data_IF_225871681288
#
_entry.id   IF_225871681288
#
_cell.length_a   1.000
_cell.length_b   1.000
_cell.length_c   1.000
_cell.angle_alpha   90.00
_cell.angle_beta   90.00
_cell.angle_gamma   90.00
#
_symmetry.space_group_name_H-M   'P 1'
#
loop_
_entity.id
_entity.type
_entity.pdbx_description
1 polymer ?
#
# COMPACT_ATOMS: atom_id res chain seq x y z
N UNK A 1 -6.59 -32.19 7.05
CA UNK A 1 -6.75 -30.78 8.20
C UNK A 1 -7.09 -29.75 7.45
N UNK A 2 -8.51 -29.34 7.01
CA UNK A 2 -9.37 -28.24 6.44
C UNK A 2 -8.74 -26.92 7.07
N UNK A 3 -8.26 -26.20 5.81
CA UNK A 3 -7.74 -24.39 5.83
C UNK A 3 -9.24 -23.90 6.79
N UNK A 4 -9.12 -22.97 7.83
CA UNK A 4 -10.54 -21.95 8.28
C UNK A 4 -10.11 -20.88 7.78
N UNK A 5 -10.88 -20.02 6.82
CA UNK A 5 -10.94 -18.73 6.85
C UNK A 5 -12.09 -18.51 7.67
N UNK A 6 -11.63 -17.30 8.65
CA UNK A 6 -11.65 -16.25 9.44
C UNK A 6 -12.25 -15.13 8.87
N UNK A 7 -13.50 -15.02 8.29
CA UNK A 7 -14.57 -13.79 7.94
C UNK A 7 -15.20 -12.64 8.94
N UNK A 8 -14.27 -12.31 10.71
CA UNK A 8 -14.66 -11.82 11.28
C UNK A 8 -13.91 -10.89 11.77
N UNK A 9 -14.14 -9.71 11.96
CA UNK A 9 -14.11 -8.37 12.79
C UNK A 9 -12.60 -9.03 13.65
N UNK A 10 -11.10 -7.99 13.31
CA UNK A 10 -10.20 -8.65 14.50
C UNK A 10 -11.27 -8.48 16.30
N UNK A 11 -11.47 -7.81 16.56
CA UNK A 11 -11.83 -7.19 17.78
C UNK A 11 -13.06 -8.83 18.41
N UNK A 12 -13.75 -9.30 17.08
CA UNK A 12 -14.07 -10.56 17.79
C UNK A 12 -13.55 -11.68 17.54
N UNK A 13 -12.42 -11.66 17.24
CA UNK A 13 -11.53 -12.75 16.87
C UNK A 13 -10.79 -12.78 18.18
N UNK A 14 -10.34 -11.62 18.70
CA UNK A 14 -9.66 -11.86 19.77
C UNK A 14 -10.45 -11.86 21.32
N UNK A 15 -11.68 -11.81 20.79
CA UNK A 15 -12.70 -12.16 22.25
C UNK A 15 -13.33 -14.26 21.70
N UNK A 16 -12.50 -14.75 20.99
CA UNK A 16 -12.70 -15.68 20.71
C UNK A 16 -11.89 -17.16 21.39
N UNK A 17 -12.36 -17.88 22.21
CA UNK A 17 -11.74 -18.78 22.58
C UNK A 17 -10.93 -20.16 21.47
N UNK A 18 -11.51 -19.82 20.45
CA UNK A 18 -11.24 -20.76 19.13
C UNK A 18 -9.98 -20.14 18.23
N UNK A 19 -9.12 -19.17 18.25
CA UNK A 19 -8.20 -18.73 17.73
C UNK A 19 -7.08 -18.66 18.91
N UNK A 20 -6.10 -19.30 19.16
CA UNK A 20 -5.24 -19.02 19.77
C UNK A 20 -3.79 -18.06 18.74
N UNK A 21 -3.65 -17.70 18.13
CA UNK A 21 -2.99 -16.66 17.57
C UNK A 21 -3.00 -15.60 18.59
N UNK A 22 -1.64 -15.14 18.27
CA UNK A 22 -1.10 -13.98 18.68
C UNK A 22 -1.03 -12.57 18.44
N UNK A 23 -2.00 -11.71 18.67
CA UNK A 23 -2.04 -10.09 18.24
C UNK A 23 -1.41 -9.71 19.04
N UNK A 24 -0.95 -8.34 18.45
CA UNK A 24 -0.11 -7.06 19.40
C UNK A 24 -1.12 -6.14 18.97
N UNK A 25 -1.40 -5.07 20.01
CA UNK A 25 -2.42 -3.67 19.60
C UNK A 25 -1.66 -2.72 19.49
N UNK A 26 -1.03 -2.02 18.43
CA UNK A 26 -0.44 -0.83 18.18
C UNK A 26 -1.03 0.17 17.79
N UNK A 27 -0.95 1.39 18.27
CA UNK A 27 -1.52 2.43 18.48
C UNK A 27 -0.89 3.56 17.84
N UNK A 28 -1.57 4.53 17.42
CA UNK A 28 -0.88 5.89 16.74
C UNK A 28 -1.32 6.61 17.60
N UNK A 29 -0.92 7.08 18.39
CA UNK A 29 -1.04 8.50 19.87
C UNK A 29 -1.48 9.41 18.97
N UNK A 30 -0.99 10.44 17.91
CA UNK A 30 -1.95 11.52 17.66
C UNK A 30 -3.43 11.46 17.06
N UNK A 31 -3.57 10.23 16.06
CA UNK A 31 -4.91 10.09 15.40
C UNK A 31 -5.74 8.89 15.72
N UNK A 32 -5.37 8.47 17.04
CA UNK A 32 -6.32 7.30 17.57
C UNK A 32 -6.94 6.50 16.74
N UNK A 33 -5.80 5.73 16.14
CA UNK A 33 -5.72 4.45 15.16
C UNK A 33 -5.01 3.71 15.62
N UNK A 34 -6.13 2.27 15.62
CA UNK A 34 -5.38 1.31 16.13
C UNK A 34 -4.81 0.29 14.60
N UNK A 35 -3.95 -0.11 14.60
CA UNK A 35 -3.27 -1.42 14.12
C UNK A 35 -3.27 -2.89 14.96
N UNK A 36 -3.74 -3.71 14.44
CA UNK A 36 -3.25 -4.69 15.36
C UNK A 36 -2.47 -5.64 13.92
N UNK A 37 -1.24 -6.54 14.63
CA UNK A 37 -0.15 -6.94 14.35
C UNK A 37 -0.49 -8.50 14.73
N UNK A 38 -0.35 -9.50 13.77
CA UNK A 38 -0.21 -11.48 14.39
C UNK A 38 1.13 -11.17 14.42
N UNK A 39 1.48 -12.08 15.35
CA UNK A 39 2.91 -12.23 15.84
C UNK A 39 3.08 -13.69 15.89
N UNK A 40 3.25 -14.51 15.26
CA UNK A 40 3.53 -15.66 15.00
C UNK A 40 4.27 -16.37 13.97
N UNK A 41 4.51 -17.54 13.70
CA UNK A 41 4.58 -18.55 12.78
C UNK A 41 3.53 -18.38 12.14
N UNK A 42 3.93 -18.36 10.16
CA UNK A 42 2.63 -17.92 9.13
C UNK A 42 3.44 -18.46 7.62
N UNK A 43 2.91 -18.98 7.22
CA UNK A 43 3.35 -19.49 5.77
C UNK A 43 2.76 -17.61 5.28
N UNK A 44 3.19 -17.50 4.07
CA UNK A 44 2.90 -16.44 3.20
C UNK A 44 2.94 -16.50 1.68
N UNK A 45 1.92 -16.35 0.94
CA UNK A 45 2.02 -16.56 -0.52
C UNK A 45 2.14 -14.83 -1.05
N UNK A 46 3.60 -14.62 -1.59
CA UNK A 46 4.37 -13.29 -1.47
C UNK A 46 3.66 -12.87 -2.64
N UNK A 47 3.00 -13.05 -3.69
CA UNK A 47 2.44 -12.82 -5.24
C UNK A 47 1.17 -12.56 -4.88
N UNK A 48 0.21 -13.29 -4.00
CA UNK A 48 -0.75 -13.03 -3.69
C UNK A 48 -1.42 -11.84 -2.01
N UNK A 49 -0.25 -11.76 -1.08
CA UNK A 49 0.11 -11.55 -0.01
C UNK A 49 -1.60 -12.43 0.54
N UNK A 50 -0.91 -13.59 1.00
CA UNK A 50 -2.15 -14.31 1.52
C UNK A 50 -1.46 -14.94 3.21
N UNK A 51 -1.62 -14.74 4.16
CA UNK A 51 -1.10 -15.11 5.06
C UNK A 51 -1.84 -16.69 5.71
N UNK A 52 -1.11 -17.61 6.09
CA UNK A 52 -1.54 -18.55 6.53
C UNK A 52 -1.02 -18.69 7.93
N UNK A 53 -1.77 -18.83 8.96
CA UNK A 53 -1.33 -19.37 10.05
C UNK A 53 -0.32 -21.44 10.04
N UNK A 54 0.29 -21.49 11.38
CA UNK A 54 0.75 -22.89 11.09
C UNK A 54 -0.59 -23.89 11.48
N UNK A 55 -1.56 -23.14 12.19
CA UNK A 55 -2.47 -24.00 12.15
C UNK A 55 -4.18 -23.86 11.15
N UNK A 56 -3.40 -23.36 10.12
CA UNK A 56 -4.31 -22.70 9.08
C UNK A 56 -5.81 -22.10 8.93
N UNK A 57 -5.06 -21.47 9.19
CA UNK A 57 -6.13 -20.07 10.05
C UNK A 57 -6.13 -19.08 8.65
N UNK A 58 -6.78 -17.81 8.26
CA UNK A 58 -6.68 -17.27 7.25
C UNK A 58 -7.25 -15.99 7.59
N UNK A 59 -6.87 -14.84 7.59
CA UNK A 59 -7.78 -13.43 8.07
C UNK A 59 -8.16 -12.75 7.18
N UNK A 60 -9.59 -13.22 6.23
CA UNK A 60 -9.92 -12.11 5.25
C UNK A 60 -10.34 -10.70 6.21
N UNK A 61 -9.57 -9.62 4.73
CA UNK A 61 -10.03 -8.30 4.72
C UNK A 61 -8.59 -7.74 5.93
N UNK A 62 -8.10 -8.42 6.71
CA UNK A 62 -7.49 -7.83 7.80
C UNK A 62 -6.10 -7.99 7.52
N UNK A 63 -5.72 -9.18 6.85
CA UNK A 63 -3.78 -9.58 6.63
C UNK A 63 -3.97 -10.01 4.66
N UNK A 64 -5.23 -10.44 4.23
CA UNK A 64 -5.26 -10.84 2.88
C UNK A 64 -5.45 -9.78 2.03
N UNK A 65 -4.92 -10.01 0.76
CA UNK A 65 -5.26 -8.91 -0.50
C UNK A 65 -6.44 -9.63 -0.93
N UNK A 66 -7.51 -9.23 -0.70
CA UNK A 66 -9.00 -10.03 -0.53
C UNK A 66 -9.48 -9.49 -1.96
N UNK A 67 -9.48 -10.04 -3.33
CA UNK A 67 -10.07 -10.57 -4.50
C UNK A 67 -10.94 -11.72 -4.11
N UNK A 68 -12.47 -11.47 -4.01
CA UNK A 68 -13.27 -12.59 -3.44
C UNK A 68 -12.68 -13.52 -4.57
N UNK A 69 -12.49 -13.79 -5.90
CA UNK A 69 -11.95 -14.80 -6.67
C UNK A 69 -10.85 -15.14 -6.14
N UNK A 70 -10.02 -14.54 -5.79
CA UNK A 70 -8.92 -15.20 -5.68
C UNK A 70 -9.14 -16.19 -4.33
N UNK A 71 -9.78 -16.16 -2.97
CA UNK A 71 -9.68 -16.77 -2.20
C UNK A 71 -10.51 -17.99 -2.48
N UNK A 72 -11.41 -18.16 -3.54
CA UNK A 72 -12.02 -19.61 -4.27
C UNK A 72 -10.83 -20.16 -4.44
N UNK A 73 -9.78 -19.59 -4.82
CA UNK A 73 -8.54 -20.28 -5.93
C UNK A 73 -7.72 -20.88 -4.77
N UNK A 74 -7.41 -19.84 -3.84
CA UNK A 74 -6.82 -20.58 -3.06
C UNK A 74 -7.13 -21.41 -2.03
N UNK A 75 -8.05 -21.73 -1.52
CA UNK A 75 -9.06 -22.30 -0.94
C UNK A 75 -9.53 -23.73 -1.65
N UNK A 76 -9.49 -24.13 -2.77
CA UNK A 76 -8.77 -25.32 -3.82
C UNK A 76 -8.97 -26.52 -3.05
N UNK A 77 -8.77 -27.14 -3.29
CA UNK A 77 -8.60 -29.09 -2.85
C UNK A 77 -7.29 -28.98 -3.05
N UNK A 78 -7.18 -28.47 -4.52
CA UNK A 78 -5.92 -28.46 -5.52
C UNK A 78 -4.45 -27.71 -4.65
N UNK A 79 -5.13 -26.53 -4.45
CA UNK A 79 -4.06 -25.43 -4.27
C UNK A 79 -4.02 -25.93 -2.97
N UNK A 80 -5.01 -26.43 -1.65
CA UNK A 80 -4.40 -26.70 -0.49
C UNK A 80 -3.47 -28.21 -0.42
N UNK A 81 -3.69 -29.01 -1.64
CA UNK A 81 -2.67 -30.40 -1.63
C UNK A 81 -1.26 -30.09 -2.18
N UNK A 82 -1.49 -29.29 -2.97
CA UNK A 82 -0.07 -28.46 -3.44
C UNK A 82 0.58 -27.81 -2.24
N UNK A 83 -0.05 -27.16 -1.62
CA UNK A 83 0.71 -26.64 -0.15
C UNK A 83 1.21 -27.65 0.76
N UNK A 84 0.16 -28.46 1.18
CA UNK A 84 0.95 -29.37 1.95
C UNK A 84 1.57 -30.48 1.64
N UNK A 85 1.86 -30.60 0.42
CA UNK A 85 3.31 -31.30 -0.15
C UNK A 85 4.18 -30.60 -0.08
N UNK A 86 4.39 -29.29 -0.09
CA UNK A 86 5.31 -28.72 -0.93
C UNK A 86 5.97 -27.41 0.12
N UNK A 87 5.03 -27.23 1.54
CA UNK A 87 5.73 -26.54 2.88
C UNK A 87 6.67 -26.81 3.20
N UNK A 88 7.28 -27.92 3.62
CA UNK A 88 8.55 -28.16 3.99
C UNK A 88 10.09 -27.40 2.84
N UNK A 89 9.40 -27.32 1.85
CA UNK A 89 10.55 -26.25 0.84
C UNK A 89 10.24 -25.02 0.68
N UNK A 90 9.39 -24.68 1.31
CA UNK A 90 9.44 -23.39 1.38
C UNK A 90 10.59 -22.38 1.88
N UNK A 91 10.96 -21.21 1.50
CA UNK A 91 11.77 -20.56 2.14
C UNK A 91 11.64 -20.08 3.58
N UNK A 92 12.63 -20.23 4.19
CA UNK A 92 12.26 -19.77 5.88
C UNK A 92 13.23 -18.24 6.01
N UNK A 93 12.24 -17.25 6.57
CA UNK A 93 12.44 -16.24 7.21
C UNK A 93 12.54 -16.03 8.70
N UNK A 94 13.16 -15.63 9.03
CA UNK A 94 12.55 -15.12 11.32
C UNK A 94 12.96 -14.04 11.07
N UNK A 95 12.13 -13.51 12.19
CA UNK A 95 12.21 -12.06 13.13
C UNK A 95 11.83 -11.34 12.07
N UNK A 96 11.06 -11.19 11.07
CA UNK A 96 10.54 -10.62 9.83
C UNK A 96 9.34 -9.46 10.16
N UNK A 97 9.44 -8.21 9.28
CA UNK A 97 7.92 -7.60 9.49
C UNK A 97 7.63 -7.16 8.25
N UNK A 98 6.48 -8.16 8.04
CA UNK A 98 5.96 -8.48 6.51
C UNK A 98 5.30 -7.17 6.32
N UNK A 99 5.55 -6.13 5.16
CA UNK A 99 5.47 -4.84 4.89
C UNK A 99 4.62 -5.01 3.70
N UNK A 100 5.11 -5.98 2.60
CA UNK A 100 4.62 -5.79 1.33
C UNK A 100 4.39 -7.08 0.26
N UNK A 101 4.32 -6.66 -0.65
CA UNK A 101 4.28 -7.85 -1.33
C UNK A 101 3.76 -7.94 -3.08
N UNK A 102 3.84 -8.95 -4.46
CA UNK A 102 3.98 -8.95 -5.53
C UNK A 102 3.65 -7.08 -5.69
N UNK A 103 2.25 -7.25 -5.59
CA UNK A 103 1.70 -5.82 -6.13
C UNK A 103 2.54 -4.39 -5.54
N UNK A 104 3.64 -4.50 -5.03
CA UNK A 104 4.44 -3.16 -4.83
C UNK A 104 5.31 -2.52 -5.56
N UNK A 105 5.18 -3.06 -7.22
CA UNK A 105 5.51 -2.40 -7.93
C UNK A 105 4.71 -1.15 -8.38
N UNK A 106 3.28 -0.83 -7.80
CA UNK A 106 2.07 -0.09 -8.00
C UNK A 106 2.66 1.03 -6.55
N UNK A 107 2.66 2.10 -7.06
CA UNK A 107 2.53 3.40 -6.19
C UNK A 107 1.72 3.65 -5.40
N UNK A 108 0.14 3.63 -5.95
CA UNK A 108 -1.30 3.54 -5.48
C UNK A 108 -1.38 2.38 -4.00
N UNK A 109 -0.72 1.28 -3.92
CA UNK A 109 -0.73 0.18 -3.19
C UNK A 109 0.62 0.47 -2.40
N UNK A 110 1.34 0.58 -2.86
CA UNK A 110 2.39 0.94 -1.71
C UNK A 110 2.29 2.27 -0.60
N UNK A 111 1.79 3.82 -1.54
CA UNK A 111 1.26 4.48 -0.56
C UNK A 111 0.20 4.32 0.25
N UNK A 112 -0.95 3.85 0.04
CA UNK A 112 -1.95 3.50 0.87
C UNK A 112 -1.99 2.20 1.25
N UNK A 113 -1.75 1.20 1.05
CA UNK A 113 -2.25 0.03 1.76
C UNK A 113 -0.44 -0.51 2.72
N UNK A 114 0.28 -0.38 2.17
CA UNK A 114 1.70 -1.21 2.93
C UNK A 114 2.05 0.01 3.59
N UNK A 115 2.50 0.91 3.42
CA UNK A 115 3.11 2.05 3.68
C UNK A 115 2.51 2.59 5.23
N UNK A 116 1.34 3.02 5.54
CA UNK A 116 0.72 3.68 6.41
C UNK A 116 1.13 2.90 7.68
N UNK A 117 1.28 1.44 7.40
CA UNK A 117 1.76 0.41 8.63
C UNK A 117 2.99 0.43 9.43
N UNK A 118 3.71 1.36 8.57
CA UNK A 118 4.89 1.66 9.22
C UNK A 118 4.94 2.44 10.31
N UNK A 119 4.04 3.31 10.49
CA UNK A 119 3.72 3.96 11.82
C UNK A 119 3.40 3.62 12.71
N UNK A 120 2.98 2.14 12.66
CA UNK A 120 2.76 1.49 14.30
C UNK A 120 3.85 0.56 14.64
N UNK A 121 4.72 0.66 13.69
CA UNK A 121 5.87 -0.16 14.53
C UNK A 121 6.93 0.50 15.78
N UNK A 122 7.16 -0.57 16.24
CA UNK A 122 7.38 -0.12 17.50
C UNK A 122 8.99 -0.40 18.01
N UNK A 123 9.85 -1.46 17.84
CA UNK A 123 11.02 -1.90 17.62
C UNK A 123 12.01 -0.65 17.38
N UNK A 124 13.25 -0.24 17.74
CA UNK A 124 14.02 0.34 17.33
C UNK A 124 14.94 0.04 16.32
N UNK A 125 15.02 -1.12 16.53
CA UNK A 125 15.97 -2.24 14.91
C UNK A 125 14.94 -3.34 14.59
N UNK A 126 14.43 -2.78 12.90
CA UNK A 126 13.59 -4.10 12.39
C UNK A 126 14.18 -4.18 11.11
N UNK A 127 13.38 -5.41 10.42
CA UNK A 127 13.88 -6.05 9.29
C UNK A 127 12.52 -6.12 8.67
N UNK A 128 12.17 -5.72 7.65
CA UNK A 128 10.89 -5.62 6.74
C UNK A 128 11.46 -6.46 5.63
N UNK A 129 10.27 -7.92 5.18
CA UNK A 129 9.94 -8.09 4.02
C UNK A 129 8.81 -7.31 3.06
N UNK A 130 9.36 -7.05 2.07
CA UNK A 130 9.44 -6.27 0.80
C UNK A 130 9.34 -7.01 -0.43
N UNK A 131 8.34 -6.46 -1.10
CA UNK A 131 8.13 -8.07 -2.64
C UNK A 131 9.91 -6.71 -3.55
N UNK A 132 10.46 -7.68 -4.01
CA UNK A 132 11.63 -7.09 -5.24
C UNK A 132 11.41 -5.59 -6.24
N UNK A 133 10.14 -6.27 -6.42
CA UNK A 133 8.79 -4.90 -7.53
C UNK A 133 8.86 -3.82 -7.00
N UNK A 134 9.21 -3.32 -5.37
CA UNK A 134 8.93 -2.36 -5.15
C UNK A 134 9.72 -1.21 -5.19
N UNK A 135 9.90 -0.22 -6.03
CA UNK A 135 10.77 0.90 -6.57
C UNK A 135 12.25 1.42 -5.50
N UNK A 136 13.16 1.37 -5.93
CA UNK A 136 14.29 2.06 -5.17
C UNK A 136 13.81 3.32 -4.51
N UNK A 137 12.81 4.05 -5.22
CA UNK A 137 12.40 5.23 -4.44
C UNK A 137 11.91 5.32 -3.52
N UNK A 138 10.79 4.47 -3.43
CA UNK A 138 9.78 4.38 -2.45
C UNK A 138 10.08 3.63 -1.65
N UNK A 139 11.54 2.72 -1.35
CA UNK A 139 12.21 1.64 -0.63
C UNK A 139 12.81 2.91 0.53
N UNK A 140 13.42 3.97 -0.29
CA UNK A 140 14.84 4.99 0.70
C UNK A 140 13.08 5.90 0.84
N UNK A 141 12.14 6.05 0.35
CA UNK A 141 11.34 7.38 1.06
C UNK A 141 11.51 6.23 2.98
N UNK A 142 10.31 5.17 2.46
CA UNK A 142 10.33 4.20 3.92
C UNK A 142 11.27 4.18 5.06
N UNK A 143 12.73 3.96 4.11
CA UNK A 143 13.78 4.09 5.01
C UNK A 143 13.93 5.63 5.77
N UNK A 144 13.68 6.75 5.54
CA UNK A 144 14.13 7.90 5.85
C UNK A 144 12.38 8.34 6.85
N UNK A 145 11.22 7.45 6.71
CA UNK A 145 10.49 7.98 7.55
C UNK A 145 10.91 6.90 8.61
N UNK A 146 10.97 5.59 8.82
CA UNK A 146 11.53 5.26 9.60
C UNK A 146 12.64 6.08 10.36
N UNK A 147 13.92 6.37 9.67
CA UNK A 147 15.41 7.36 10.52
C UNK A 147 14.21 8.60 11.04
N UNK A 148 13.16 8.65 10.75
CA UNK A 148 12.79 9.99 11.43
C UNK A 148 11.69 9.59 12.74
N UNK A 149 11.46 8.12 12.66
CA UNK A 149 11.16 7.76 13.58
C UNK A 149 11.73 7.06 14.97
N UNK A 150 13.32 7.38 14.63
CA UNK A 150 14.02 6.83 15.64
C UNK A 150 14.33 5.17 15.11
N UNK A 151 13.79 4.53 13.96
CA UNK A 151 13.64 2.85 14.10
C UNK A 151 15.02 2.40 12.69
N UNK A 152 15.99 1.60 13.10
CA UNK A 152 16.88 1.70 12.21
C UNK A 152 16.18 0.75 11.51
N UNK A 153 15.91 0.35 10.53
CA UNK A 153 14.85 -0.27 9.44
C UNK A 153 16.21 -0.52 8.14
N UNK A 154 15.89 -2.17 8.02
CA UNK A 154 16.67 -2.69 7.06
C UNK A 154 15.04 -3.72 6.04
N UNK A 155 15.30 -4.01 4.87
CA UNK A 155 14.84 -4.70 3.64
C UNK A 155 15.40 -6.56 3.57
N UNK A 156 14.45 -7.42 3.90
CA UNK A 156 14.99 -8.49 3.32
C UNK A 156 13.76 -8.52 1.86
N UNK A 157 14.27 -8.99 0.92
CA UNK A 157 13.53 -8.70 -0.59
C UNK A 157 13.00 -10.29 -0.69
N UNK A 158 11.34 -10.00 -1.23
CA UNK A 158 10.86 -11.46 -1.40
C UNK A 158 10.59 -11.38 -2.94
N UNK A 159 10.59 -12.76 -3.46
CA UNK A 159 10.28 -12.95 -5.05
C UNK A 159 8.80 -13.71 -4.59
N UNK A 160 8.20 -13.39 -6.23
CA UNK A 160 7.36 -14.40 -6.20
C UNK A 160 7.46 -16.21 -5.61
N UNK A 161 6.32 -16.38 -4.57
CA UNK A 161 6.45 -17.64 -4.17
C UNK A 161 6.04 -17.48 -2.77
N UNK A 162 5.85 -18.75 -2.16
CA UNK A 162 5.64 -19.46 -0.79
C UNK A 162 6.87 -19.19 0.24
N UNK A 163 6.58 -18.55 1.25
CA UNK A 163 7.96 -18.43 2.38
C UNK A 163 6.85 -18.88 3.83
N UNK A 164 7.91 -19.21 4.81
CA UNK A 164 7.35 -19.72 5.76
C UNK A 164 8.05 -18.74 6.74
N UNK A 165 7.65 -17.65 7.55
CA UNK A 165 7.83 -16.83 8.49
C UNK A 165 8.02 -17.29 9.61
N UNK A 166 8.96 -17.20 10.38
CA UNK A 166 9.35 -17.81 11.71
C UNK A 166 9.25 -16.42 12.99
N UNK A 167 8.67 -16.61 13.96
CA UNK A 167 8.65 -15.80 15.37
C UNK A 167 8.46 -14.13 14.17
N UNK A 168 7.75 -14.02 13.25
CA UNK A 168 7.87 -12.92 12.31
C UNK A 168 6.23 -12.12 12.97
N UNK A 169 6.05 -11.04 11.98
CA UNK A 169 5.03 -9.85 12.50
C UNK A 169 4.35 -9.75 11.02
N UNK A 170 3.05 -9.72 10.69
CA UNK A 170 2.18 -9.06 9.99
C UNK A 170 1.52 -8.18 10.38
N UNK A 171 1.29 -6.78 9.88
CA UNK A 171 0.58 -5.77 10.57
C UNK A 171 -0.71 -5.83 9.86
N UNK A 172 -1.97 -5.37 9.97
CA UNK A 172 -2.96 -5.45 9.34
C UNK A 172 -2.92 -4.88 9.03
N UNK A 173 -4.11 -4.47 7.15
CA UNK A 173 -3.86 -3.62 6.46
C UNK A 173 -5.27 -2.64 7.31
N UNK A 174 -4.74 -1.15 7.33
CA UNK A 174 -5.24 0.24 7.40
C UNK A 174 -6.16 0.68 6.54
N UNK A 175 -7.61 0.86 7.55
CA UNK A 175 -8.97 0.81 6.32
C UNK A 175 -7.97 2.95 5.51
N UNK A 176 -8.65 2.68 4.59
CA UNK A 176 -8.28 3.44 3.36
C UNK A 176 -8.77 4.95 4.04
N UNK A 177 -9.66 4.97 4.76
CA UNK A 177 -9.61 6.79 5.54
C UNK A 177 -8.48 7.28 6.63
N UNK A 178 -8.61 5.77 7.11
CA UNK A 178 -7.06 5.94 8.49
C UNK A 178 -5.92 6.26 7.90
N UNK A 179 -5.72 5.39 6.67
CA UNK A 179 -4.53 5.62 5.63
C UNK A 179 -4.47 7.09 5.11
N UNK A 180 -5.20 7.76 4.48
CA UNK A 180 -5.39 8.93 4.16
C UNK A 180 -5.42 10.43 5.13
N UNK A 181 -5.91 10.10 6.72
CA UNK A 181 -5.41 10.81 8.35
C UNK A 181 -3.90 10.08 8.19
N UNK A 182 -3.15 9.52 7.62
CA UNK A 182 -1.75 9.10 8.22
C UNK A 182 -0.98 9.94 7.20
N UNK A 183 -1.26 10.09 6.27
CA UNK A 183 -0.50 10.13 5.10
C UNK A 183 -0.61 11.90 5.05
N UNK A 184 -1.90 12.46 5.06
CA UNK A 184 -1.87 13.69 5.51
C UNK A 184 -1.08 14.59 6.46
N UNK A 185 -0.43 13.76 7.59
CA UNK A 185 0.46 14.59 8.21
C UNK A 185 1.79 14.48 7.81
N UNK A 186 1.98 14.41 6.46
CA UNK A 186 3.51 14.18 6.19
C UNK A 186 3.64 15.34 4.49
N UNK A 187 2.28 16.29 4.86
CA UNK A 187 2.38 17.25 4.20
C UNK A 187 3.26 18.23 4.43
N UNK A 188 4.12 18.72 3.15
CA UNK A 188 5.08 20.00 3.33
C UNK A 188 4.76 21.12 2.80
N UNK A 189 4.14 21.92 3.55
CA UNK A 189 3.89 23.43 2.87
C UNK A 189 5.53 24.28 3.01
N UNK A 190 6.50 24.17 2.16
CA UNK A 190 7.46 25.20 2.02
C UNK A 190 6.90 26.23 1.07
N UNK A 191 6.56 26.87 0.13
CA UNK A 191 6.24 27.35 -0.62
C UNK A 191 4.50 28.50 -0.50
N UNK A 192 4.59 29.47 -0.06
CA UNK A 192 3.42 30.52 -0.43
C UNK A 192 2.69 30.44 -1.11
N UNK A 193 3.89 30.19 -2.57
CA UNK A 193 2.74 30.01 -3.72
C UNK A 193 2.11 29.10 -4.46
N UNK A 194 0.32 28.70 -4.60
CA UNK A 194 0.39 27.57 -5.04
C UNK A 194 0.34 27.41 -6.31
N UNK A 195 0.95 26.24 -6.69
CA UNK A 195 1.11 26.32 -8.28
C UNK A 195 -0.26 25.43 -9.59
N UNK A 196 -0.46 25.57 -10.64
CA UNK A 196 -1.38 24.77 -11.56
C UNK A 196 -0.37 23.68 -11.80
N UNK A 197 -0.36 22.36 -11.52
CA UNK A 197 0.26 21.37 -12.42
C UNK A 197 -0.28 20.42 -13.47
N UNK A 198 0.47 20.53 -14.22
CA UNK A 198 -0.09 18.92 -15.26
C UNK A 198 0.49 17.83 -15.18
N UNK A 199 0.23 16.92 -14.54
CA UNK A 199 1.56 15.82 -14.19
C UNK A 199 1.32 14.68 -15.54
N UNK A 200 2.54 14.72 -16.92
CA UNK A 200 2.10 13.87 -17.77
C UNK A 200 2.48 12.88 -17.88
N UNK A 201 1.96 11.70 -18.46
CA UNK A 201 2.24 10.21 -18.45
C UNK A 201 2.81 9.82 -19.51
N UNK A 202 3.35 10.37 -20.52
CA UNK A 202 4.57 10.77 -21.42
C UNK A 202 5.84 8.76 -21.46
N UNK A 203 6.23 9.14 -20.23
CA UNK A 203 6.79 7.81 -20.04
C UNK A 203 6.11 6.94 -19.15
N UNK A 204 4.76 6.67 -19.26
CA UNK A 204 4.56 5.50 -18.63
C UNK A 204 4.35 4.80 -19.21
N UNK A 205 3.83 3.16 -19.36
CA UNK A 205 4.01 2.01 -20.42
C UNK A 205 2.61 1.97 -20.94
N UNK A 206 1.59 2.36 -20.42
CA UNK A 206 0.14 1.82 -20.69
C UNK A 206 -0.88 3.82 -20.29
N UNK A 207 -1.57 3.64 -20.98
CA UNK A 207 -2.81 4.94 -20.63
C UNK A 207 -2.31 6.02 -20.70
N UNK A 208 -1.33 5.93 -21.87
CA UNK A 208 -1.16 7.62 -22.36
C UNK A 208 -2.02 8.38 -23.40
N UNK A 209 -1.79 9.59 -23.43
CA UNK A 209 -2.98 10.23 -24.16
C UNK A 209 -2.51 10.28 -25.57
N UNK A 210 -3.19 10.11 -26.52
CA UNK A 210 -2.79 10.03 -28.24
C UNK A 210 -2.00 11.45 -28.39
N UNK A 211 -3.12 12.32 -27.79
CA UNK A 211 -2.99 14.21 -27.90
C UNK A 211 -2.19 14.66 -27.04
N UNK A 212 -1.44 14.48 -26.33
CA UNK A 212 -1.11 14.86 -24.61
C UNK A 212 -0.24 16.57 -24.74
N UNK A 213 0.25 16.20 -26.38
CA UNK A 213 1.00 17.32 -26.46
C UNK A 213 -0.05 18.74 -26.86
N UNK A 214 -1.04 18.21 -27.43
CA UNK A 214 -1.92 19.70 -27.57
C UNK A 214 -2.66 20.16 -25.90
N UNK A 215 -3.28 18.96 -24.92
CA UNK A 215 -3.10 19.52 -23.91
C UNK A 215 -2.14 20.61 -23.25
N UNK A 216 -0.92 19.57 -23.20
CA UNK A 216 0.19 20.36 -22.61
C UNK A 216 0.63 21.64 -23.05
N UNK A 217 0.61 22.07 -24.53
CA UNK A 217 0.52 23.16 -25.13
C UNK A 217 -0.54 24.17 -24.70
N UNK A 218 -2.00 23.72 -24.58
CA UNK A 218 -2.97 24.53 -23.69
C UNK A 218 -2.59 24.94 -22.42
N UNK A 219 -2.61 23.87 -21.83
CA UNK A 219 -2.33 24.08 -20.30
C UNK A 219 -1.02 25.15 -19.78
N UNK A 220 -0.03 24.80 -20.92
CA UNK A 220 1.00 25.73 -20.05
C UNK A 220 0.58 27.26 -20.05
N UNK A 221 -0.33 27.64 -21.45
CA UNK A 221 -0.51 29.02 -21.67
C UNK A 221 -1.58 29.43 -20.75
N UNK A 222 -1.88 28.99 -20.17
CA UNK A 222 -2.45 28.81 -18.93
C UNK A 222 -2.11 28.78 -17.53
N UNK A 223 -0.64 28.97 -17.52
CA UNK A 223 0.25 28.95 -16.48
C UNK A 223 0.14 27.49 -16.02
N UNK A 224 0.03 26.37 -16.39
CA UNK A 224 0.14 25.03 -15.88
C UNK A 224 2.14 24.85 -15.95
N UNK A 225 2.61 24.02 -14.99
CA UNK A 225 3.75 23.66 -14.78
C UNK A 225 3.52 22.16 -15.20
N UNK A 226 4.12 21.46 -16.19
CA UNK A 226 4.28 20.05 -16.47
C UNK A 226 5.27 19.79 -16.09
N UNK A 227 4.66 18.23 -15.40
CA UNK A 227 5.83 17.92 -14.05
C UNK A 227 5.23 15.69 -14.77
N UNK A 228 6.84 15.56 -14.81
CA UNK A 228 6.89 13.92 -14.63
C UNK A 228 7.67 13.52 -13.65
N UNK A 229 6.26 13.00 -12.79
CA UNK A 229 6.91 11.85 -11.22
C UNK A 229 7.68 11.08 -11.47
N UNK A 230 8.13 10.56 -13.00
CA UNK A 230 8.93 9.50 -12.53
C UNK A 230 10.31 10.17 -12.48
N UNK A 231 10.39 11.07 -12.74
CA UNK A 231 12.26 11.90 -12.33
C UNK A 231 12.09 12.34 -10.86
N UNK A 232 10.81 12.85 -9.77
CA UNK A 232 10.65 12.85 -8.43
C UNK A 232 10.88 11.76 -7.41
N UNK A 233 11.88 12.53 -6.42
CA UNK A 233 11.50 11.54 -5.13
C UNK A 233 10.24 11.39 -4.58
N UNK A 234 10.18 10.74 -3.75
CA UNK A 234 8.55 10.84 -2.46
C UNK A 234 7.98 12.17 -1.96
N UNK A 235 9.41 12.49 -1.50
CA UNK A 235 8.91 13.57 -0.45
C UNK A 235 9.24 14.62 -1.68
N UNK A 236 10.17 14.72 -2.80
CA UNK A 236 9.18 16.08 -3.90
C UNK A 236 8.41 15.79 -4.23
N UNK A 237 6.91 14.71 -4.77
CA UNK A 237 5.87 14.66 -5.35
C UNK A 237 4.84 15.63 -3.59
N UNK A 238 5.28 14.78 -2.12
CA UNK A 238 4.66 15.55 -1.50
C UNK A 238 4.89 16.60 -1.38
N UNK A 239 5.71 17.24 -1.80
CA UNK A 239 6.11 18.84 -1.57
C UNK A 239 4.98 19.34 -2.59
N UNK A 240 5.38 19.07 -4.01
CA UNK A 240 4.64 19.31 -5.47
C UNK A 240 3.14 19.63 -5.02
N UNK A 241 2.55 18.13 -4.71
CA UNK A 241 1.21 18.19 -4.33
C UNK A 241 0.27 19.25 -3.16
N UNK A 242 1.45 19.31 -1.80
CA UNK A 242 0.85 20.06 -0.76
C UNK A 242 1.45 21.50 -1.49
N UNK A 243 1.82 22.04 -2.28
CA UNK A 243 1.30 23.33 -2.60
C UNK A 243 1.10 23.35 -4.10
N UNK A 244 0.27 22.27 -4.14
CA UNK A 244 -1.15 22.31 -5.82
C UNK A 244 -2.27 23.24 -5.51
N UNK A 245 -2.32 24.28 -6.44
CA UNK A 245 -3.76 24.95 -6.15
C UNK A 245 -5.05 24.07 -7.32
N UNK A 246 -4.32 23.53 -8.20
CA UNK A 246 -5.07 22.83 -9.55
C UNK A 246 -3.79 21.49 -10.03
N UNK A 247 -4.57 20.53 -9.92
CA UNK A 247 -3.69 19.65 -10.44
C UNK A 247 -4.71 19.22 -11.72
N UNK A 248 -4.19 18.63 -13.01
CA UNK A 248 -4.59 17.72 -13.97
C UNK A 248 -3.67 16.74 -14.58
N UNK A 249 -4.25 15.91 -14.39
CA UNK A 249 -3.48 14.52 -14.90
C UNK A 249 -4.32 13.59 -15.77
N UNK A 250 -3.95 12.83 -16.33
CA UNK A 250 -4.65 11.38 -16.73
C UNK A 250 -4.49 10.37 -16.09
N UNK A 251 -5.61 9.55 -15.89
CA UNK A 251 -5.73 8.45 -14.73
C UNK A 251 -5.07 7.61 -14.74
N UNK A 252 -4.09 7.62 -13.60
CA UNK A 252 -2.95 6.66 -13.15
C UNK A 252 -3.32 6.88 -11.43
N UNK A 253 -1.83 5.80 -11.02
CA UNK A 253 -1.24 5.60 -9.71
C UNK A 253 -0.42 7.33 -9.46
N UNK A 254 -0.12 7.72 -10.05
CA UNK A 254 0.11 9.56 -9.69
C UNK A 254 -0.58 10.13 -8.96
N UNK A 255 -1.90 9.83 -9.65
CA UNK A 255 -3.13 10.90 -8.72
C UNK A 255 -3.54 10.56 -7.10
N UNK A 256 -2.68 9.45 -6.68
CA UNK A 256 -2.63 9.44 -5.03
C UNK A 256 -2.16 10.43 -4.59
N UNK A 257 -1.06 11.31 -4.80
CA UNK A 257 -0.59 12.08 -4.26
C UNK A 257 -1.37 13.25 -3.67
N UNK A 258 -3.01 13.18 -4.67
CA UNK A 258 -3.95 14.36 -4.52
C UNK A 258 -4.02 14.11 -2.88
N UNK A 259 -4.31 13.62 -2.15
CA UNK A 259 -3.37 13.19 0.09
C UNK A 259 -3.23 13.83 0.46
N UNK A 260 -2.05 14.26 -0.62
CA UNK A 260 -1.15 15.43 0.12
C UNK A 260 -1.44 17.12 -0.24
N UNK A 261 -2.66 16.98 -1.07
CA UNK A 261 -3.22 18.17 -1.38
C UNK A 261 -3.49 18.95 -0.85
N UNK A 262 -3.69 20.41 -0.39
CA UNK A 262 -4.38 21.20 0.59
C UNK A 262 -5.82 21.35 0.13
N UNK A 263 -7.15 21.05 1.53
CA UNK A 263 -8.15 21.80 0.73
C UNK A 263 -8.73 22.49 -0.23
N UNK A 264 -9.95 22.41 -0.90
CA UNK A 264 -9.65 23.42 -1.63
C UNK A 264 -8.92 23.58 -3.18
N UNK A 265 -7.88 22.46 -3.29
CA UNK A 265 -7.33 22.25 -4.33
C UNK A 265 -8.50 21.57 -5.94
N UNK A 266 -8.54 22.43 -6.29
CA UNK A 266 -9.23 21.65 -7.70
C UNK A 266 -8.60 20.14 -8.97
N UNK A 267 -8.79 19.39 -8.92
CA UNK A 267 -8.16 17.92 -9.22
C UNK A 267 -9.00 17.65 -10.68
N UNK A 268 -8.83 17.72 -11.72
CA UNK A 268 -9.00 17.53 -12.63
C UNK A 268 -8.54 15.35 -13.42
N UNK A 269 -9.16 14.86 -14.01
CA UNK A 269 -8.24 13.73 -14.24
C UNK A 269 -9.60 13.40 -15.37
N UNK A 270 -8.34 13.27 -16.38
CA UNK A 270 -8.50 12.39 -17.70
C UNK A 270 -8.87 11.32 -17.84
N UNK A 271 -9.65 11.08 -17.62
CA UNK A 271 -9.74 9.54 -18.33
C UNK A 271 -10.53 8.63 -19.49
N UNK A 272 -10.15 7.40 -20.03
CA UNK A 272 -10.76 6.91 -21.19
C UNK A 272 -12.40 6.80 -20.96
N UNK A 273 -13.14 6.63 -22.25
CA UNK A 273 -14.64 7.39 -22.29
C UNK A 273 -14.91 5.28 -21.88
N UNK A 274 -14.68 4.43 -21.97
CA UNK A 274 -14.74 2.93 -21.80
C UNK A 274 -15.07 2.87 -20.26
N UNK A 275 -14.60 3.97 -18.99
CA UNK A 275 -14.33 3.38 -17.95
C UNK A 275 -15.17 3.34 -16.63
N UNK A 276 -16.58 3.19 -17.37
CA UNK A 276 -17.84 3.71 -16.33
C UNK A 276 -17.76 3.03 -15.33
N UNK A 277 -16.93 1.88 -14.81
CA UNK A 277 -16.75 1.32 -13.41
C UNK A 277 -15.91 1.91 -12.60
N UNK A 278 -14.83 3.09 -13.63
CA UNK A 278 -14.14 3.82 -12.89
C UNK A 278 -14.56 4.48 -12.21
N UNK A 279 -15.83 5.39 -12.69
CA UNK A 279 -16.37 6.56 -12.36
C UNK A 279 -16.92 6.37 -10.56
N UNK A 280 -17.45 4.73 -10.26
CA UNK A 280 -17.85 5.22 -8.92
C UNK A 280 -17.10 4.70 -8.11
N UNK A 281 -15.25 4.01 -8.64
CA UNK A 281 -14.59 4.31 -7.50
C UNK A 281 -13.80 5.00 -7.56
N UNK A 282 -14.13 6.57 -8.79
CA UNK A 282 -13.38 7.72 -8.28
C UNK A 282 -13.08 8.57 -7.23
N UNK A 283 -15.28 8.48 -7.11
CA UNK A 283 -15.95 9.24 -5.85
C UNK A 283 -15.35 8.42 -4.63
N UNK A 284 -15.21 7.03 -4.20
CA UNK A 284 -14.65 6.35 -3.54
C UNK A 284 -13.25 6.76 -3.23
N UNK A 285 -12.30 6.63 -4.09
CA UNK A 285 -10.79 7.45 -3.85
C UNK A 285 -10.45 7.92 -3.79
N UNK A 286 -11.18 9.66 -3.76
CA UNK A 286 -10.68 10.71 -3.81
C UNK A 286 -11.82 11.71 -2.98
N UNK A 287 -13.07 10.88 -2.36
CA UNK A 287 -14.40 11.59 -1.83
C UNK A 287 -13.73 11.87 0.25
N UNK A 288 -12.99 12.56 0.41
CA UNK A 288 -12.15 12.86 1.68
C UNK A 288 -11.77 13.98 1.54
#
# INVERSE_FOLDING_TARGET
MNMKIIDKKIEDILNSEEINSKFISAKHNHLNIQCNILKENFFLDSYNYFPITEKYYSFKDNFSWGDKRKYEIFFSKNYLNDFNKNKNKFKSLSNIIVLGSSPANNYYRNMITFFPRVFFLKPRKINMAIHRNCSNKFRNFILAICNQMNIEAHFSFLDDGLYHFIDSQIPQFIPKSHSFKILNKLKRHRNKTKEKIYVTRQNANYRNLINEEDIVNILKKDGFRVVDLHYMDVFEQIELFSNAKFVVSPTGSSLTNVVFCSPGTKVVEITPKYNFEYENNFKTRYSY
#
